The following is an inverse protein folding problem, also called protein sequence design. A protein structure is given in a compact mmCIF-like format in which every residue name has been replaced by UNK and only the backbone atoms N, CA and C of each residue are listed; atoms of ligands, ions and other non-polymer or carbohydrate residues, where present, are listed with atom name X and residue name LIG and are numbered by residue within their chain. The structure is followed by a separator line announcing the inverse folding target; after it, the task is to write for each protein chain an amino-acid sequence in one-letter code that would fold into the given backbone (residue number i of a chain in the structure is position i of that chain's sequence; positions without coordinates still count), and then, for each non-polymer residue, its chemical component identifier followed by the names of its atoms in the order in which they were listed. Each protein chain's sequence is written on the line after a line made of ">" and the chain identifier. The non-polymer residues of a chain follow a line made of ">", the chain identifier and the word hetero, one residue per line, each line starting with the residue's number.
data_IF_501808366951
#
_entry.id   IF_501808366951
#
_cell.length_a   1.000
_cell.length_b   1.000
_cell.length_c   1.000
_cell.angle_alpha   90.00
_cell.angle_beta   90.00
_cell.angle_gamma   90.00
#
_symmetry.space_group_name_H-M   'P 1'
#
loop_
_entity.id
_entity.type
_entity.pdbx_description
1 polymer ?
#
# COMPACT_ATOMS: atom_id res chain seq x y z
N UNK A 1 -0.03 1.72 -25.47
CA UNK A 1 0.94 1.02 -24.51
C UNK A 1 2.42 1.03 -25.64
N UNK A 2 2.47 0.83 -26.95
CA UNK A 2 3.48 0.64 -27.78
C UNK A 2 4.23 2.03 -28.18
N UNK A 3 3.62 3.42 -27.95
CA UNK A 3 3.80 4.43 -27.46
C UNK A 3 5.08 5.02 -26.76
N UNK A 4 4.27 3.99 -25.83
CA UNK A 4 5.00 5.02 -24.45
C UNK A 4 6.29 4.00 -24.01
N UNK A 5 6.44 2.79 -24.10
CA UNK A 5 7.71 2.06 -24.53
C UNK A 5 8.28 2.61 -25.36
N UNK A 6 8.04 3.21 -26.87
CA UNK A 6 8.86 3.52 -27.93
C UNK A 6 9.65 5.38 -27.40
N UNK A 7 8.95 5.78 -26.84
CA UNK A 7 9.14 7.31 -26.17
C UNK A 7 10.05 7.10 -25.18
N UNK A 8 10.34 5.86 -24.13
CA UNK A 8 11.35 5.82 -23.26
C UNK A 8 12.83 5.92 -23.98
N UNK A 9 12.82 4.94 -24.89
CA UNK A 9 14.34 4.93 -25.53
C UNK A 9 14.77 5.94 -26.65
N UNK A 10 14.04 7.08 -26.76
CA UNK A 10 14.23 8.38 -27.39
C UNK A 10 15.26 9.21 -26.83
N UNK A 11 14.85 8.85 -25.51
CA UNK A 11 15.18 9.93 -24.25
C UNK A 11 17.01 9.52 -24.47
N UNK A 12 17.81 9.23 -25.29
CA UNK A 12 19.22 8.74 -25.53
C UNK A 12 20.22 9.70 -25.28
N UNK A 13 20.42 10.33 -23.67
CA UNK A 13 21.23 11.51 -23.60
C UNK A 13 21.50 11.80 -21.97
N UNK A 14 20.85 11.10 -20.99
CA UNK A 14 20.58 10.95 -19.79
C UNK A 14 19.57 9.83 -19.73
N UNK A 15 20.15 8.31 -19.94
CA UNK A 15 19.61 7.31 -19.62
C UNK A 15 19.88 6.84 -18.20
N UNK A 16 19.19 7.16 -16.87
CA UNK A 16 18.52 5.87 -16.00
C UNK A 16 17.62 5.11 -16.75
N UNK A 17 17.84 4.45 -17.55
CA UNK A 17 16.86 2.98 -18.19
C UNK A 17 16.21 3.22 -17.15
N UNK A 18 14.34 3.57 -16.88
CA UNK A 18 13.71 2.83 -15.93
C UNK A 18 13.75 1.36 -16.43
N UNK A 19 14.14 0.35 -14.97
CA UNK A 19 14.31 -0.85 -15.61
C UNK A 19 13.02 -1.47 -15.41
N UNK A 20 13.35 -2.39 -16.42
CA UNK A 20 12.13 -3.56 -16.62
C UNK A 20 11.44 -4.38 -15.58
N UNK A 21 11.62 -4.24 -14.71
CA UNK A 21 11.56 -4.79 -13.32
C UNK A 21 10.60 -3.34 -12.51
N UNK A 22 10.52 -2.39 -12.72
CA UNK A 22 10.20 -0.96 -12.29
C UNK A 22 8.48 -1.21 -12.94
N UNK A 23 9.03 -1.55 -14.24
CA UNK A 23 7.86 -1.34 -14.99
C UNK A 23 6.39 -2.56 -14.34
N UNK A 24 7.00 -3.78 -14.68
CA UNK A 24 6.56 -4.96 -13.92
C UNK A 24 5.68 -4.54 -12.76
N UNK A 25 6.64 -4.39 -11.62
CA UNK A 25 6.20 -3.88 -10.43
C UNK A 25 4.93 -2.51 -10.63
N UNK A 26 5.08 -1.66 -11.19
CA UNK A 26 3.97 -0.74 -11.59
C UNK A 26 2.60 -0.97 -11.72
N UNK A 27 2.52 -2.36 -12.85
CA UNK A 27 1.91 -2.87 -13.46
C UNK A 27 1.30 -3.76 -12.65
N UNK A 28 1.95 -4.79 -11.77
CA UNK A 28 1.25 -5.55 -10.79
C UNK A 28 0.48 -4.48 -9.79
N UNK A 29 0.69 -3.22 -9.12
CA UNK A 29 0.65 -2.53 -7.99
C UNK A 29 -0.75 -2.14 -8.65
N UNK A 30 -0.60 -1.55 -9.74
CA UNK A 30 -2.27 -0.71 -10.35
C UNK A 30 -3.56 -2.29 -10.31
N UNK A 31 -2.93 -3.24 -10.76
CA UNK A 31 -3.62 -4.47 -11.16
C UNK A 31 -4.15 -4.74 -9.45
N UNK A 32 -3.92 -5.07 -8.80
CA UNK A 32 -3.73 -5.33 -7.12
C UNK A 32 -4.09 -4.53 -6.21
N UNK A 33 -4.45 -2.94 -7.17
CA UNK A 33 -5.20 -2.10 -6.31
C UNK A 33 -6.92 -2.10 -6.99
N UNK A 34 -6.47 -2.22 -8.41
CA UNK A 34 -7.54 -2.45 -8.91
C UNK A 34 -8.67 -3.49 -8.25
N UNK A 35 -8.19 -4.16 -7.85
CA UNK A 35 -8.76 -5.52 -6.83
C UNK A 35 -9.42 -4.55 -5.92
N UNK A 36 -8.61 -4.30 -5.28
CA UNK A 36 -8.77 -3.84 -3.86
C UNK A 36 -9.68 -2.96 -3.47
N UNK A 37 -9.80 -1.84 -4.81
CA UNK A 37 -10.58 -0.97 -5.04
C UNK A 37 -12.18 -2.10 -5.33
N UNK A 38 -12.44 -2.87 -6.34
CA UNK A 38 -13.41 -3.33 -6.67
C UNK A 38 -14.19 -4.40 -5.15
N UNK A 39 -13.02 -4.96 -4.42
CA UNK A 39 -13.48 -5.74 -3.44
C UNK A 39 -13.96 -4.47 -2.18
N UNK A 40 -13.72 -3.07 -2.40
CA UNK A 40 -14.17 -2.54 -1.43
C UNK A 40 -15.48 -1.86 -1.70
N UNK A 41 -15.72 -1.94 -3.05
CA UNK A 41 -17.44 -1.39 -3.58
C UNK A 41 -17.93 -2.53 -3.33
N UNK A 42 -17.84 -4.16 -3.69
CA UNK A 42 -18.70 -4.49 -3.44
C UNK A 42 -18.88 -5.78 -2.06
N UNK A 43 -18.04 -5.43 -0.94
CA UNK A 43 -18.15 -6.26 -0.26
C UNK A 43 -18.96 -4.87 0.97
N UNK A 44 -19.72 -5.60 2.25
CA UNK A 44 -20.10 -4.76 3.21
C UNK A 44 -19.50 -4.15 3.70
N UNK A 45 -19.69 -2.16 3.71
CA UNK A 45 -18.91 -1.52 4.66
C UNK A 45 -19.48 -1.40 6.33
N UNK A 46 -20.60 -1.89 6.59
CA UNK A 46 -21.49 -1.79 7.58
C UNK A 46 -21.54 -0.16 7.70
N UNK A 47 -21.35 0.38 9.22
CA UNK A 47 -21.20 1.90 9.78
C UNK A 47 -19.98 2.42 9.28
N UNK A 48 -19.27 1.74 8.47
CA UNK A 48 -17.98 2.76 8.08
C UNK A 48 -18.47 3.96 7.55
N UNK A 49 -18.19 5.26 7.96
CA UNK A 49 -17.79 6.27 6.41
C UNK A 49 -16.46 7.31 6.66
N UNK A 50 -16.22 7.17 5.42
CA UNK A 50 -14.75 8.08 5.28
C UNK A 50 -15.14 9.34 5.77
N UNK A 51 -13.69 9.64 6.66
CA UNK A 51 -13.67 10.95 7.71
C UNK A 51 -13.60 12.53 6.19
N UNK A 52 -14.54 13.14 6.61
CA UNK A 52 -14.41 14.33 5.53
C UNK A 52 -12.86 14.89 5.83
N UNK A 53 -12.46 15.41 6.49
CA UNK A 53 -10.92 15.46 6.34
C UNK A 53 -9.99 14.77 5.41
N UNK A 54 -9.82 13.22 5.34
CA UNK A 54 -9.34 12.28 4.54
C UNK A 54 -10.09 12.72 3.31
N UNK A 55 -11.46 13.28 2.62
CA UNK A 55 -11.80 13.32 1.41
C UNK A 55 -11.46 14.81 0.84
N UNK A 56 -11.35 15.73 1.79
CA UNK A 56 -10.77 17.24 1.54
C UNK A 56 -9.07 17.06 1.40
N UNK A 57 -8.35 16.14 2.08
CA UNK A 57 -7.14 15.81 2.15
C UNK A 57 -6.78 15.11 0.36
N UNK A 58 -7.36 14.39 0.23
CA UNK A 58 -7.40 13.69 -0.82
C UNK A 58 -7.52 14.24 -2.26
N UNK A 59 -8.55 15.24 -2.08
CA UNK A 59 -9.19 16.38 -3.34
C UNK A 59 -8.39 17.22 -3.42
N UNK A 60 -7.45 17.87 -2.66
CA UNK A 60 -6.45 19.13 -2.43
C UNK A 60 -5.86 18.44 -3.19
N UNK A 61 -4.71 17.29 -2.85
CA UNK A 61 -3.53 16.38 -3.66
C UNK A 61 -3.80 16.26 -4.70
N UNK A 62 -4.84 15.70 -5.25
CA UNK A 62 -5.05 15.51 -6.61
C UNK A 62 -5.32 16.57 -7.53
N UNK A 63 -6.07 17.60 -6.87
CA UNK A 63 -6.58 19.43 -7.79
C UNK A 63 -5.10 19.35 -8.18
N UNK A 64 -4.03 19.40 -7.04
CA UNK A 64 -3.00 19.49 -7.15
C UNK A 64 -1.88 19.09 -8.29
N UNK A 65 -1.81 17.98 -8.07
CA UNK A 65 -1.23 17.32 -9.38
C UNK A 65 -1.82 17.14 -10.20
N UNK A 66 -2.94 17.22 -10.63
CA UNK A 66 -3.77 17.56 -12.22
C UNK A 66 -3.15 18.92 -12.70
N UNK A 67 -3.23 20.21 -11.61
CA UNK A 67 -2.43 21.29 -12.24
C UNK A 67 -1.55 21.09 -12.78
N UNK A 68 -0.58 20.19 -11.63
CA UNK A 68 0.72 20.07 -12.34
C UNK A 68 0.78 18.96 -13.44
N UNK A 69 0.48 18.61 -13.52
CA UNK A 69 -0.12 17.51 -14.92
C UNK A 69 -0.28 18.72 -15.92
N UNK A 70 -1.12 19.38 -15.80
CA UNK A 70 -1.57 20.31 -17.06
C UNK A 70 0.11 21.87 -17.65
N UNK A 71 0.95 21.94 -16.40
CA UNK A 71 1.87 22.79 -16.70
C UNK A 71 2.51 22.20 -17.54
N UNK A 72 3.16 20.19 -16.82
CA UNK A 72 3.86 19.52 -17.35
C UNK A 72 3.89 19.36 -18.46
N UNK A 73 2.64 19.21 -19.43
CA UNK A 73 1.94 18.40 -20.41
C UNK A 73 2.22 19.17 -21.47
N UNK A 74 2.79 20.17 -22.18
CA UNK A 74 3.53 21.08 -22.65
C UNK A 74 4.75 21.21 -23.25
N UNK A 75 5.38 20.87 -22.26
CA UNK A 75 7.36 20.52 -22.05
C UNK A 75 7.39 19.03 -22.61
N UNK A 76 6.24 18.49 -22.36
CA UNK A 76 6.86 16.91 -23.00
C UNK A 76 7.70 15.97 -21.70
N UNK A 77 8.16 16.66 -20.93
CA UNK A 77 9.17 16.49 -19.60
C UNK A 77 8.48 15.74 -18.82
N UNK A 78 8.37 14.44 -19.33
CA UNK A 78 7.63 13.09 -18.63
C UNK A 78 8.78 12.54 -17.57
N UNK A 79 9.91 12.72 -16.89
CA UNK A 79 10.56 12.70 -16.46
C UNK A 79 10.22 13.52 -15.16
N UNK A 80 10.25 14.95 -15.41
CA UNK A 80 9.35 16.21 -14.19
C UNK A 80 8.33 15.73 -13.70
N UNK A 81 7.18 15.10 -14.96
CA UNK A 81 5.65 14.12 -14.33
C UNK A 81 6.15 13.19 -13.28
N UNK A 82 6.57 12.14 -13.78
CA UNK A 82 7.20 11.28 -12.72
C UNK A 82 7.75 11.49 -11.51
N UNK A 83 8.62 12.64 -11.90
CA UNK A 83 9.37 13.13 -10.21
C UNK A 83 8.25 13.80 -9.40
N UNK A 84 7.10 14.59 -9.93
CA UNK A 84 6.10 15.22 -9.24
C UNK A 84 5.08 13.97 -8.75
N UNK A 85 4.81 13.12 -9.30
CA UNK A 85 3.82 11.72 -9.04
C UNK A 85 4.63 10.82 -7.72
N UNK A 86 6.28 10.63 -7.57
CA UNK A 86 6.78 10.09 -6.83
C UNK A 86 6.76 11.29 -5.28
N UNK A 87 7.28 12.51 -5.66
CA UNK A 87 6.81 13.11 -4.65
C UNK A 87 5.69 13.09 -3.78
N UNK A 88 4.56 13.23 -4.91
CA UNK A 88 2.82 12.96 -4.15
C UNK A 88 2.92 11.84 -3.17
N UNK A 89 3.43 11.12 -3.96
CA UNK A 89 3.56 9.48 -3.27
C UNK A 89 4.13 9.19 -2.00
N UNK A 90 5.10 9.61 -1.64
CA UNK A 90 6.23 9.66 -0.48
C UNK A 90 5.00 10.56 0.67
N UNK A 91 4.91 11.71 0.35
CA UNK A 91 4.03 12.88 1.20
C UNK A 91 2.80 11.92 1.66
N UNK A 92 2.11 11.13 0.76
CA UNK A 92 0.78 10.67 0.58
C UNK A 92 0.54 9.12 1.60
N UNK A 93 1.91 8.63 1.38
CA UNK A 93 2.47 7.98 2.73
C UNK A 93 2.94 7.86 3.91
N UNK A 94 3.20 8.94 3.77
CA UNK A 94 3.35 9.62 4.96
C UNK A 94 1.77 10.01 6.25
N UNK A 95 1.21 11.02 5.11
CA UNK A 95 0.12 10.76 5.82
C UNK A 95 -1.34 10.17 5.65
N UNK A 96 -1.00 8.95 5.53
CA UNK A 96 -1.53 7.78 6.09
C UNK A 96 -1.35 6.80 6.53
N UNK A 97 0.27 6.84 6.59
CA UNK A 97 0.32 5.73 7.76
C UNK A 97 0.27 6.50 9.17
N UNK A 98 1.01 7.56 9.33
CA UNK A 98 0.94 8.79 11.11
C UNK A 98 -0.12 7.74 11.51
N UNK A 99 -1.49 8.25 11.32
CA UNK A 99 -2.76 8.09 11.67
C UNK A 99 -2.84 6.17 11.85
N UNK A 100 -2.93 5.90 11.06
CA UNK A 100 -2.79 4.57 11.28
C UNK A 100 -2.02 3.71 12.58
N UNK A 101 -0.73 4.45 12.55
CA UNK A 101 0.25 3.95 13.43
C UNK A 101 -0.35 4.97 15.13
N UNK A 102 -0.76 5.36 14.66
CA UNK A 102 -1.31 6.11 16.11
C UNK A 102 -2.80 5.43 16.82
N UNK A 103 -3.68 5.12 15.64
CA UNK A 103 -4.71 4.49 15.95
C UNK A 103 -4.38 2.71 16.45
N UNK A 104 -3.63 2.01 16.03
CA UNK A 104 -2.81 0.72 16.30
C UNK A 104 -2.74 0.94 17.95
N UNK A 105 -1.80 2.23 18.10
CA UNK A 105 -0.95 3.04 19.44
C UNK A 105 -2.47 2.92 20.31
N UNK A 106 -3.40 3.50 20.10
CA UNK A 106 -4.72 3.91 21.10
C UNK A 106 -5.26 2.79 21.23
N UNK A 107 -5.79 1.94 20.29
CA UNK A 107 -6.74 0.78 20.24
C UNK A 107 -5.80 -0.77 20.85
N UNK A 108 -4.58 -0.74 20.82
CA UNK A 108 -3.65 -1.29 21.47
C UNK A 108 -3.97 -2.69 20.76
N UNK A 109 -4.64 -2.42 19.38
CA UNK A 109 -5.15 -3.98 18.70
C UNK A 109 -4.81 -3.36 17.03
N UNK A 110 -4.70 -4.68 16.11
CA UNK A 110 -4.32 -4.46 14.81
C UNK A 110 -5.27 -5.54 14.06
N UNK A 111 -6.37 -6.01 15.20
CA UNK A 111 -7.63 -6.67 14.09
C UNK A 111 -8.18 -5.70 13.13
N UNK A 112 -8.64 -6.47 11.88
CA UNK A 112 -9.39 -5.75 10.72
C UNK A 112 -8.19 -4.80 9.65
N UNK A 113 -6.59 -5.11 10.59
CA UNK A 113 -5.59 -4.48 9.73
C UNK A 113 -5.20 -5.83 8.84
N UNK A 114 -4.59 -5.80 7.29
CA UNK A 114 -4.04 -6.52 6.79
C UNK A 114 -2.70 -6.81 6.56
N UNK A 115 -2.08 -7.38 7.45
CA UNK A 115 -0.79 -7.22 8.06
C UNK A 115 0.04 -8.23 6.84
N UNK A 116 -0.82 -9.49 6.23
CA UNK A 116 0.13 -9.94 4.73
C UNK A 116 0.37 -8.70 4.05
N UNK A 117 -0.56 -7.32 3.41
CA UNK A 117 0.04 -6.89 2.69
C UNK A 117 1.50 -6.10 2.99
N UNK A 118 1.24 -5.56 4.15
CA UNK A 118 2.68 -4.66 4.71
C UNK A 118 3.57 -5.85 4.68
N UNK A 119 3.34 -6.90 4.92
CA UNK A 119 4.80 -8.06 4.70
C UNK A 119 5.13 -8.25 3.26
N UNK A 120 4.06 -7.67 2.10
CA UNK A 120 4.48 -7.61 1.00
C UNK A 120 4.90 -6.23 0.47
N UNK A 121 4.58 -5.56 1.09
CA UNK A 121 4.93 -4.01 1.11
C UNK A 121 6.56 -3.52 1.15
N UNK A 122 7.12 -4.12 2.81
CA UNK A 122 8.31 -4.32 3.32
C UNK A 122 9.40 -5.91 2.38
N UNK A 123 8.91 -6.26 1.71
CA UNK A 123 9.64 -7.16 0.98
C UNK A 123 9.75 -7.00 -0.20
N UNK A 124 8.71 -6.16 -1.09
CA UNK A 124 9.11 -5.02 -2.12
C UNK A 124 9.92 -4.20 -2.09
N UNK A 125 9.63 -3.38 -1.10
CA UNK A 125 10.70 -1.94 -0.74
C UNK A 125 12.49 -2.26 -0.68
N UNK A 126 12.60 -3.60 0.05
CA UNK A 126 13.60 -4.33 0.67
C UNK A 126 14.44 -4.90 -0.66
N UNK A 127 13.53 -5.30 -1.40
CA UNK A 127 13.23 -5.74 -2.91
C UNK A 127 14.25 -4.61 -3.61
N UNK A 128 13.44 -3.64 -3.80
CA UNK A 128 13.68 -2.24 -4.79
C UNK A 128 15.14 -1.76 -4.10
N UNK A 129 15.25 -1.76 -2.94
CA UNK A 129 16.57 -1.64 -2.43
C UNK A 129 17.88 -1.95 -2.53
N UNK A 130 17.65 -3.14 -2.83
CA UNK A 130 18.64 -4.09 -3.29
C UNK A 130 18.80 -4.00 -4.73
N UNK A 131 17.85 -3.88 -5.16
CA UNK A 131 17.90 -3.59 -6.74
C UNK A 131 18.62 -2.23 -7.48
N UNK A 132 18.45 -0.92 -6.32
CA UNK A 132 19.29 -0.27 -7.01
C UNK A 132 20.71 -0.22 -6.32
N UNK A 133 20.99 -0.78 -5.01
CA UNK A 133 22.42 -1.10 -4.92
C UNK A 133 23.08 -2.15 -5.84
N UNK A 134 22.71 -3.21 -6.52
CA UNK A 134 23.23 -3.74 -7.44
C UNK A 134 23.65 -3.18 -8.71
N UNK A 135 22.71 -2.18 -9.30
CA UNK A 135 23.04 -1.43 -10.12
C UNK A 135 24.02 -0.50 -9.96
N UNK A 136 24.07 0.06 -8.72
CA UNK A 136 25.37 1.44 -8.08
C UNK A 136 26.48 0.35 -8.09
N UNK A 137 26.51 -0.57 -7.80
CA UNK A 137 27.76 -1.66 -7.71
C UNK A 137 28.42 -1.87 -9.42
N UNK A 138 27.18 -2.12 -10.53
CA UNK A 138 27.50 -2.49 -11.48
C UNK A 138 27.94 -1.09 -12.49
N UNK A 139 27.39 -0.10 -11.90
CA UNK A 139 28.06 0.90 -12.85
C UNK A 139 28.92 2.04 -11.88
N UNK A 140 29.66 1.25 -11.16
CA UNK A 140 30.74 1.72 -10.36
C UNK A 140 30.36 3.34 -9.82
N UNK A 141 29.27 3.57 -9.85
CA UNK A 141 28.58 4.64 -9.64
C UNK A 141 27.08 4.87 -8.88
N UNK A 142 27.57 5.77 -7.49
CA UNK A 142 25.91 6.36 -7.12
C UNK A 142 24.60 7.34 -7.96
N UNK A 143 25.00 7.43 -9.12
CA UNK A 143 24.10 8.02 -9.87
C UNK A 143 22.96 7.69 -10.00
N UNK A 144 22.79 6.48 -9.71
CA UNK A 144 21.07 5.38 -9.39
C UNK A 144 20.75 6.43 -8.12
N UNK A 145 21.38 6.24 -7.13
CA UNK A 145 20.17 6.74 -6.06
C UNK A 145 20.19 8.35 -5.85
N UNK A 146 21.25 9.07 -6.91
CA UNK A 146 21.06 10.55 -6.58
C UNK A 146 19.76 10.69 -7.65
N UNK A 147 19.99 9.90 -8.94
CA UNK A 147 18.90 10.48 -9.88
C UNK A 147 17.74 9.86 -9.71
N UNK A 148 17.57 9.23 -8.99
CA UNK A 148 16.26 8.71 -8.79
C UNK A 148 15.67 8.79 -7.18
N UNK A 149 16.27 9.94 -6.76
CA UNK A 149 15.58 9.89 -5.07
C UNK A 149 14.78 9.52 -4.37
N UNK A 150 13.15 10.17 -5.29
CA UNK A 150 12.16 9.65 -5.30
C UNK A 150 11.80 8.37 -4.79
N UNK A 151 12.64 7.26 -5.88
CA UNK A 151 12.25 6.04 -5.17
C UNK A 151 12.73 5.65 -4.44
N UNK A 152 14.26 6.02 -3.87
CA UNK A 152 14.88 5.74 -2.87
C UNK A 152 14.11 6.26 -1.69
N UNK A 153 13.37 7.20 -1.28
CA UNK A 153 12.99 8.40 -0.22
C UNK A 153 11.90 6.81 -0.26
N UNK A 154 10.79 6.78 -1.24
CA UNK A 154 9.56 6.11 -0.99
C UNK A 154 9.96 4.65 -0.38
N UNK A 155 10.63 3.80 -0.67
CA UNK A 155 11.02 3.09 -0.24
C UNK A 155 12.03 2.83 1.20
N UNK A 156 12.34 3.94 1.56
CA UNK A 156 12.78 4.14 2.98
C UNK A 156 11.80 4.39 3.96
N UNK A 157 10.80 5.58 4.05
CA UNK A 157 9.55 5.50 4.22
C UNK A 157 8.90 4.47 4.60
N UNK A 158 8.59 3.92 3.71
CA UNK A 158 7.87 2.88 3.60
C UNK A 158 8.46 1.39 4.34
N UNK A 159 9.28 1.30 3.96
CA UNK A 159 10.01 -0.01 4.93
C UNK A 159 10.30 0.41 6.70
N UNK A 160 10.47 1.68 6.80
CA UNK A 160 10.40 2.15 8.17
C UNK A 160 9.06 1.86 8.93
N UNK A 161 7.65 2.51 7.99
CA UNK A 161 6.80 2.37 8.65
C UNK A 161 5.99 0.82 8.69
N UNK A 162 6.33 0.32 8.03
CA UNK A 162 5.89 -1.40 7.63
C UNK A 162 6.55 -2.00 9.11
N UNK A 163 8.02 -1.35 9.20
CA UNK A 163 9.04 -2.25 10.36
C UNK A 163 7.41 -1.83 11.76
N UNK A 164 7.31 -0.66 12.10
CA UNK A 164 6.27 -0.34 12.87
C UNK A 164 5.20 -1.54 13.00
N UNK A 165 4.39 -1.40 11.97
CA UNK A 165 3.51 -2.18 11.67
C UNK A 165 3.83 -3.32 12.13
N UNK A 166 4.75 -3.77 11.59
CA UNK A 166 5.07 -5.31 11.96
C UNK A 166 5.32 -5.08 13.90
N UNK A 167 6.39 -4.63 14.34
CA UNK A 167 6.04 -4.65 15.90
C UNK A 167 4.95 -4.33 16.34
N UNK A 168 4.13 -3.78 15.81
CA UNK A 168 2.90 -3.09 16.31
C UNK A 168 1.98 -4.75 16.63
N UNK A 169 1.70 -5.32 15.52
CA UNK A 169 1.16 -6.54 14.98
C UNK A 169 1.60 -7.95 15.78
N UNK A 170 2.99 -7.97 15.60
CA UNK A 170 3.79 -9.12 16.37
C UNK A 170 4.41 -9.19 17.80
N UNK A 171 4.91 -7.89 17.89
CA UNK A 171 5.11 -7.74 19.15
C UNK A 171 4.32 -7.31 20.51
N UNK A 172 4.39 -6.03 20.46
CA UNK A 172 3.09 -5.33 21.18
C UNK A 172 1.43 -5.77 20.92
N UNK A 173 0.87 -6.16 19.94
CA UNK A 173 -0.06 -6.55 20.36
C UNK A 173 -0.43 -7.79 19.81
N UNK A 174 0.58 -8.50 20.14
CA UNK A 174 -0.24 -10.19 19.93
C UNK A 174 -1.23 -10.22 19.96
N UNK A 175 -2.21 -11.11 18.72
CA UNK A 175 -3.72 -11.36 18.92
C UNK A 175 -3.42 -13.02 20.11
N UNK A 176 -3.96 -13.04 20.99
CA UNK A 176 -4.23 -13.91 21.56
C UNK A 176 -5.69 -14.29 21.11
N UNK A 177 -5.35 -15.93 20.16
CA UNK A 177 -6.80 -16.31 19.90
C UNK A 177 -7.69 -16.31 21.14
N UNK A 178 -8.80 -16.11 21.55
CA UNK A 178 -10.05 -16.52 22.07
C UNK A 178 -9.92 -18.65 22.17
N UNK A 179 -9.10 -18.84 23.52
CA UNK A 179 -8.94 -20.40 23.71
C UNK A 179 -10.88 -20.52 23.35
N UNK A 180 -11.14 -21.23 22.87
CA UNK A 180 -13.03 -21.80 22.83
C UNK A 180 -12.62 -22.70 24.18
N UNK A 181 -12.77 -22.37 25.12
CA UNK A 181 -13.14 -22.88 26.36
C UNK A 181 -14.37 -24.22 25.89
N UNK A 182 -14.55 -25.35 25.92
CA UNK A 182 -15.55 -26.15 25.58
C UNK A 182 -16.43 -26.13 26.44
N UNK A 183 -16.56 -25.39 27.68
CA UNK A 183 -17.75 -24.83 28.36
C UNK A 183 -18.77 -24.39 27.61
N UNK A 184 -18.76 -23.52 26.85
CA UNK A 184 -19.53 -22.68 25.97
C UNK A 184 -20.31 -23.33 24.83
N UNK A 185 -19.31 -24.31 24.67
CA UNK A 185 -20.40 -25.23 23.54
C UNK A 185 -21.29 -26.30 24.22
N UNK A 186 -21.38 -26.88 25.42
CA UNK A 186 -22.42 -27.21 26.28
C UNK A 186 -23.73 -26.70 26.18
N UNK A 187 -23.02 -25.13 26.92
CA UNK A 187 -24.25 -24.27 27.04
C UNK A 187 -24.88 -24.22 25.74
N UNK A 188 -24.54 -24.21 24.78
CA UNK A 188 -25.53 -23.94 23.00
C UNK A 188 -25.73 -24.98 22.71
N UNK A 189 -25.18 -26.20 23.49
CA UNK A 189 -26.04 -27.60 22.93
C UNK A 189 -27.40 -27.92 23.91
N UNK A 190 -27.59 -27.40 25.02
CA UNK A 190 -28.38 -27.66 25.99
C UNK A 190 -29.83 -26.59 26.05
N UNK A 191 -29.26 -25.68 25.45
CA UNK A 191 -30.31 -24.35 24.97
C UNK A 191 -31.07 -24.49 24.10
N UNK A 192 -31.22 -25.89 22.90
CA UNK A 192 -31.75 -26.26 22.01
C UNK A 192 -32.54 -27.41 22.40
N UNK A 193 -33.94 -27.92 23.19
CA UNK A 193 -34.92 -28.51 23.36
C UNK A 193 -35.61 -28.89 22.17
N UNK A 194 -35.37 -30.59 21.97
CA UNK A 194 -36.01 -31.37 21.22
C UNK A 194 -37.57 -31.03 20.99
N UNK A 195 -38.03 -29.89 20.15
CA UNK A 195 -39.42 -29.92 20.20
C UNK A 195 -39.80 -30.00 18.37
N UNK A 196 -39.74 -31.14 17.82
CA UNK A 196 -40.08 -31.76 16.87
C UNK A 196 -39.90 -33.12 16.77
N UNK A 197 -40.67 -33.69 17.51
CA UNK A 197 -41.52 -35.13 18.02
C UNK A 197 -42.64 -34.94 17.71
N UNK A 198 -43.04 -35.46 16.84
CA UNK A 198 -44.57 -36.37 16.32
C UNK A 198 -45.98 -35.81 16.33
N UNK A 199 -46.27 -35.60 15.37
CA UNK A 199 -47.68 -35.54 15.15
C UNK A 199 -48.12 -35.91 13.76
N UNK A 200 -48.12 -37.12 13.34
CA UNK A 200 -48.79 -37.53 12.07
C UNK A 200 -49.93 -38.25 12.58
N UNK A 201 -50.99 -37.40 12.35
CA UNK A 201 -52.32 -38.00 11.95
C UNK A 201 -53.60 -36.82 11.66
#
# INVERSE_FOLDING_TARGET
>A
MGTLVAFIYCSAHQMIPVAANDVAFSIHAVLVTSIILLQIAIYERGGQKVSKITIAIVSVVWLFAAVCFFIVLPSRSWLSLISIFNSIQVFMTVIKYIPQVFMNFVRKNTQGFSIGYILLDFCGGVTNLMQMAVQSIDQSSSVNFRGNMGKMLLCLVSITFDIIFMCQHFVLYPHKEPQVSPKSMEESIEAEPLVLSFDSQ
#
